data_IF_190297359085
#
_entry.id   IF_190297359085
#
_cell.length_a   1.000
_cell.length_b   1.000
_cell.length_c   1.000
_cell.angle_alpha   90.00
_cell.angle_beta   90.00
_cell.angle_gamma   90.00
#
_symmetry.space_group_name_H-M   'P 1'
#
loop_
_entity.id
_entity.type
_entity.pdbx_description
1 polymer ?
#
# COMPACT_ATOMS: atom_id res chain seq x y z
N UNK A 1 -4.17 29.42 0.10
CA UNK A 1 -3.26 28.32 0.35
C UNK A 1 -3.29 27.46 -0.51
N UNK A 2 -1.97 27.22 -0.84
CA UNK A 2 -1.93 25.63 -1.64
C UNK A 2 -2.78 24.30 -0.66
N UNK A 3 -4.05 24.12 -1.65
CA UNK A 3 -4.49 23.28 -0.89
C UNK A 3 -3.89 21.51 -0.84
N UNK A 4 -3.87 21.71 0.56
CA UNK A 4 -3.20 19.78 0.71
C UNK A 4 -4.09 18.92 0.14
N UNK A 5 -4.39 19.16 -0.59
CA UNK A 5 -5.96 17.96 -1.15
C UNK A 5 -4.46 17.23 -2.37
N UNK A 6 -4.23 15.78 -2.24
CA UNK A 6 -3.41 14.73 -3.26
C UNK A 6 -4.54 14.23 -3.83
N UNK A 7 -5.78 13.76 -3.55
CA UNK A 7 -7.07 13.18 -3.84
C UNK A 7 -8.47 12.97 -3.70
N UNK A 8 -9.37 13.16 -4.62
CA UNK A 8 -10.86 13.89 -4.39
C UNK A 8 -11.21 12.68 -5.31
N UNK A 9 -12.45 12.23 -5.00
CA UNK A 9 -13.88 11.30 -5.10
C UNK A 9 -14.80 12.37 -5.12
N UNK A 10 -15.72 12.51 -5.72
CA UNK A 10 -17.17 13.41 -5.66
C UNK A 10 -17.88 12.63 -6.79
N UNK A 11 -19.00 12.30 -6.19
CA UNK A 11 -20.62 11.72 -6.18
C UNK A 11 -20.10 10.16 -7.38
N UNK A 12 -19.18 9.60 -6.47
CA UNK A 12 -19.14 8.75 -7.02
C UNK A 12 -19.65 6.77 -7.08
N UNK A 13 -20.08 6.37 -8.16
CA UNK A 13 -21.08 5.33 -8.51
C UNK A 13 -19.73 4.35 -8.57
N UNK A 14 -19.91 3.29 -8.35
CA UNK A 14 -19.35 1.73 -8.76
C UNK A 14 -20.14 0.77 -8.22
N UNK A 15 -20.35 -0.14 -9.42
CA UNK A 15 -21.11 -1.42 -9.97
C UNK A 15 -20.58 -2.33 -10.09
N UNK A 16 -20.71 -4.02 -9.28
CA UNK A 16 -20.04 -5.11 -9.77
C UNK A 16 -21.22 -5.83 -10.60
N UNK A 17 -21.77 -5.77 -11.68
CA UNK A 17 -22.87 -5.81 -12.78
C UNK A 17 -24.35 -5.92 -11.89
N UNK A 18 -25.25 -6.39 -10.94
CA UNK A 18 -26.63 -5.80 -10.36
C UNK A 18 -25.82 -5.47 -8.33
N UNK A 19 -24.76 -5.70 -8.26
CA UNK A 19 -24.39 -5.42 -7.13
C UNK A 19 -23.59 -3.98 -7.11
N UNK A 20 -24.88 -3.20 -6.18
CA UNK A 20 -23.89 -1.64 -5.88
C UNK A 20 -23.16 -1.71 -4.55
N UNK A 21 -21.87 -1.60 -5.10
CA UNK A 21 -20.64 -1.43 -3.98
C UNK A 21 -20.58 0.16 -3.45
N UNK A 22 -20.91 1.02 -4.52
CA UNK A 22 -20.81 3.11 -4.09
C UNK A 22 -21.62 3.37 -4.73
N UNK A 23 -22.60 4.67 -4.02
CA UNK A 23 -23.21 5.28 -4.65
C UNK A 23 -23.09 6.56 -3.20
N UNK A 24 -22.83 7.61 -4.93
CA UNK A 24 -22.57 9.01 -4.42
C UNK A 24 -21.39 8.81 -3.55
N UNK A 25 -20.83 8.36 -3.41
CA UNK A 25 -19.20 8.19 -2.31
C UNK A 25 -18.20 9.50 -2.96
N UNK A 26 -18.23 10.09 -1.61
CA UNK A 26 -17.41 11.75 -1.55
C UNK A 26 -16.21 11.08 -0.48
N UNK A 27 -14.94 11.67 -0.98
CA UNK A 27 -14.00 11.43 -0.24
C UNK A 27 -12.85 12.34 -0.82
N UNK A 28 -12.10 12.94 0.42
CA UNK A 28 -11.04 13.72 -0.14
C UNK A 28 -10.04 13.52 0.81
N UNK A 29 -8.46 13.41 0.27
CA UNK A 29 -7.37 12.88 1.16
C UNK A 29 -6.52 13.93 1.00
N UNK A 30 -5.89 14.26 2.10
CA UNK A 30 -4.67 15.32 2.12
C UNK A 30 -3.85 15.25 2.39
N UNK A 31 -2.79 15.91 2.26
CA UNK A 31 -1.47 15.45 2.61
C UNK A 31 -1.27 15.27 4.33
N UNK A 32 -0.15 14.64 4.56
CA UNK A 32 -0.29 13.45 6.39
C UNK A 32 -1.87 13.27 6.86
N UNK A 33 -2.85 12.89 5.77
CA UNK A 33 -3.54 12.00 6.26
C UNK A 33 -3.53 10.65 6.77
N UNK A 34 -4.38 10.55 8.21
CA UNK A 34 -4.41 8.84 8.38
C UNK A 34 -5.46 8.68 8.05
N UNK A 35 -6.21 7.87 7.48
CA UNK A 35 -7.44 7.08 7.26
C UNK A 35 -7.35 5.94 7.60
N UNK A 36 -8.36 5.54 8.24
CA UNK A 36 -8.59 3.90 8.71
C UNK A 36 -9.85 3.80 8.11
N UNK A 37 -10.03 3.01 6.96
CA UNK A 37 -11.02 1.95 6.30
C UNK A 37 -11.57 1.06 7.42
N UNK A 38 -12.68 0.98 8.01
CA UNK A 38 -13.01 0.25 8.51
C UNK A 38 -14.85 -0.11 8.25
N UNK A 39 -15.04 -1.96 8.34
CA UNK A 39 -16.58 -2.62 7.62
C UNK A 39 -16.14 -4.25 7.17
N UNK A 40 -17.42 -4.24 7.27
CA UNK A 40 -17.73 -5.78 6.90
C UNK A 40 -16.17 -6.13 5.62
N UNK A 41 -16.26 -7.63 5.64
CA UNK A 41 -15.60 -7.85 4.36
C UNK A 41 -16.66 -7.66 3.09
N UNK A 42 -16.21 -7.54 2.24
CA UNK A 42 -16.87 -7.44 0.50
C UNK A 42 -17.82 -6.15 1.06
N UNK A 43 -17.77 -4.85 1.61
CA UNK A 43 -18.18 -3.75 2.14
C UNK A 43 -17.36 -2.73 0.44
N UNK A 44 -16.14 -3.10 0.56
CA UNK A 44 -15.86 -2.19 -0.97
C UNK A 44 -14.35 -1.80 -0.08
N UNK A 45 -13.86 -1.99 0.75
CA UNK A 45 -12.52 -0.97 0.99
C UNK A 45 -11.73 -1.62 0.10
N UNK A 46 -11.87 -2.66 -0.67
CA UNK A 46 -10.58 -3.23 -1.04
C UNK A 46 -11.08 -2.58 -2.86
N UNK A 47 -12.06 -2.45 -3.16
CA UNK A 47 -12.63 -1.48 -4.36
C UNK A 47 -12.01 -0.06 -4.00
N UNK A 48 -12.35 0.39 -3.17
CA UNK A 48 -11.77 1.95 -2.77
C UNK A 48 -10.26 1.98 -3.23
N UNK A 49 -9.35 1.39 -2.55
CA UNK A 49 -7.77 0.67 -3.08
C UNK A 49 -7.56 0.97 -4.47
N UNK A 50 -8.72 0.18 -4.98
CA UNK A 50 -8.45 0.25 -5.93
C UNK A 50 -8.74 1.29 -7.21
N UNK A 51 -9.54 1.83 -6.42
CA UNK A 51 -10.27 3.17 -7.45
C UNK A 51 -8.35 4.17 -7.25
N UNK A 52 -8.02 4.50 -6.03
CA UNK A 52 -7.31 5.22 -5.30
C UNK A 52 -5.75 4.90 -6.57
N UNK A 53 -5.95 3.81 -6.56
CA UNK A 53 -4.75 3.07 -7.22
C UNK A 53 -4.77 3.16 -9.00
N UNK A 54 -5.79 3.77 -9.03
CA UNK A 54 -6.20 3.85 -10.49
C UNK A 54 -6.99 2.60 -11.54
N UNK A 55 -6.87 1.49 -10.78
CA UNK A 55 -6.83 0.20 -11.61
C UNK A 55 -8.45 0.03 -11.42
N UNK A 56 -9.50 0.64 -11.15
CA UNK A 56 -11.09 0.33 -11.12
C UNK A 56 -11.38 1.33 -11.56
N UNK A 57 -12.20 1.25 -12.94
CA UNK A 57 -13.09 2.07 -13.61
C UNK A 57 -14.30 2.91 -12.75
N UNK A 58 -14.64 3.79 -12.82
CA UNK A 58 -15.79 4.60 -11.98
C UNK A 58 -16.78 4.20 -12.88
N UNK A 59 -18.07 3.95 -12.52
CA UNK A 59 -19.62 4.42 -13.47
C UNK A 59 -19.73 5.18 -13.42
N UNK A 60 -19.62 6.04 -12.84
CA UNK A 60 -20.76 7.42 -12.40
C UNK A 60 -19.52 8.71 -11.48
N UNK A 61 -19.22 9.75 -11.45
CA UNK A 61 -18.93 10.77 -10.82
C UNK A 61 -17.51 11.14 -11.28
N UNK A 62 -16.47 12.12 -10.29
CA UNK A 62 -15.32 12.57 -10.62
C UNK A 62 -14.46 11.92 -9.77
N UNK A 63 -13.05 12.06 -10.45
CA UNK A 63 -11.92 11.56 -10.06
C UNK A 63 -10.86 12.51 -10.14
N UNK A 64 -9.96 13.38 -9.29
CA UNK A 64 -9.50 14.29 -9.27
C UNK A 64 -8.08 13.65 -8.29
N UNK A 65 -7.00 14.06 -8.69
CA UNK A 65 -5.49 13.48 -8.58
C UNK A 65 -4.64 14.99 -8.51
N UNK A 66 -3.40 14.41 -7.54
CA UNK A 66 -2.61 15.44 -7.90
C UNK A 66 -1.53 14.99 -9.02
N UNK A 67 -1.04 16.00 -9.78
CA UNK A 67 -0.27 15.58 -11.15
C UNK A 67 1.00 14.44 -10.41
N UNK A 68 0.88 13.12 -11.27
CA UNK A 68 2.06 12.27 -11.11
C UNK A 68 2.34 11.72 -9.66
N UNK A 69 0.71 11.81 -8.95
CA UNK A 69 0.78 11.06 -7.67
C UNK A 69 1.21 9.62 -7.90
N UNK A 70 1.84 9.43 -6.56
CA UNK A 70 2.58 8.11 -6.48
C UNK A 70 1.55 7.56 -5.20
N UNK A 71 1.24 6.22 -5.60
CA UNK A 71 0.70 5.28 -4.88
C UNK A 71 1.06 4.14 -4.54
N UNK A 72 1.93 3.78 -3.30
CA UNK A 72 2.25 2.76 -2.45
C UNK A 72 1.50 1.86 -2.12
N UNK A 73 1.13 0.29 -2.46
CA UNK A 73 0.33 -0.46 -2.17
C UNK A 73 0.58 -2.13 -1.04
N UNK A 74 0.21 -2.52 -0.11
CA UNK A 74 0.50 -3.50 0.81
C UNK A 74 -0.43 -4.26 0.31
N UNK A 75 -0.66 -5.63 -0.43
CA UNK A 75 -1.26 -6.47 -0.73
C UNK A 75 -1.51 -7.77 0.24
N UNK A 76 -2.48 -8.01 0.68
CA UNK A 76 -2.68 -9.50 1.62
C UNK A 76 -1.54 -10.58 0.97
N UNK A 77 -1.76 -10.84 -0.79
CA UNK A 77 -0.66 -11.80 -1.18
C UNK A 77 0.12 -10.36 -2.13
N UNK A 78 1.58 -11.10 -1.53
CA UNK A 78 2.82 -10.45 -2.26
C UNK A 78 3.98 -11.73 -2.47
N UNK A 79 4.35 -11.46 -3.26
CA UNK A 79 5.52 -11.90 -4.08
C UNK A 79 6.96 -11.80 -3.64
N UNK A 80 7.56 -12.70 -3.31
CA UNK A 80 8.98 -12.54 -2.92
C UNK A 80 9.76 -13.78 -4.10
N UNK A 81 11.13 -13.52 -4.21
CA UNK A 81 11.99 -13.73 -5.14
C UNK A 81 12.92 -15.08 -3.49
N UNK A 82 12.30 -16.31 -3.38
CA UNK A 82 12.95 -17.24 -2.19
C UNK A 82 14.73 -17.70 -2.82
N UNK A 83 15.11 -17.32 -4.06
CA UNK A 83 16.19 -17.65 -4.08
C UNK A 83 17.22 -16.39 -3.89
N UNK A 84 16.63 -15.23 -3.45
CA UNK A 84 17.58 -13.84 -3.03
C UNK A 84 17.74 -13.98 -1.12
N UNK A 85 18.35 -12.93 -0.66
CA UNK A 85 18.58 -12.33 0.45
C UNK A 85 17.49 -11.43 0.17
N UNK A 86 17.26 -11.22 1.70
CA UNK A 86 16.66 -9.77 1.80
C UNK A 86 16.90 -8.37 1.30
N UNK A 87 18.25 -8.44 1.25
CA UNK A 87 18.81 -7.14 1.17
C UNK A 87 18.78 -7.21 -0.94
N UNK A 88 18.87 -7.86 -1.53
CA UNK A 88 18.43 -8.16 -2.95
C UNK A 88 17.39 -8.09 -3.11
N UNK A 89 16.39 -8.66 -2.41
CA UNK A 89 14.74 -8.31 -2.82
C UNK A 89 14.50 -7.16 -2.47
N UNK A 90 14.76 -6.51 -1.36
CA UNK A 90 14.56 -5.23 -0.95
C UNK A 90 14.65 -4.33 -1.98
N UNK A 91 16.15 -4.90 -2.59
CA UNK A 91 17.30 -3.74 -3.85
C UNK A 91 16.15 -3.73 -4.79
N UNK A 92 15.05 -3.88 -5.05
CA UNK A 92 14.30 -3.99 -6.15
C UNK A 92 13.54 -2.83 -6.27
N UNK A 93 13.52 -2.49 -5.75
CA UNK A 93 12.74 -1.07 -5.09
C UNK A 93 13.34 0.30 -4.62
N UNK A 94 14.44 0.13 -4.77
CA UNK A 94 15.32 1.34 -5.12
C UNK A 94 15.17 1.44 -6.19
N UNK A 95 15.37 3.43 -6.09
CA UNK A 95 15.67 3.94 -7.70
C UNK A 95 17.16 3.98 -7.85
N UNK A 96 18.09 4.21 -6.87
CA UNK A 96 19.43 4.47 -7.28
C UNK A 96 20.11 3.64 -5.89
N UNK A 97 22.00 3.39 -6.00
CA UNK A 97 22.41 2.09 -4.64
C UNK A 97 22.41 3.44 -3.46
N UNK A 98 22.16 4.73 -4.00
CA UNK A 98 22.75 5.93 -3.00
C UNK A 98 21.26 5.59 -1.95
N UNK A 99 20.48 4.76 -2.08
CA UNK A 99 19.27 4.84 -1.13
C UNK A 99 19.17 3.29 -0.48
N UNK A 100 20.53 2.36 -0.23
CA UNK A 100 20.77 1.73 0.12
C UNK A 100 21.01 1.18 1.55
N UNK A 101 20.73 2.86 2.29
CA UNK A 101 20.41 2.72 3.73
C UNK A 101 19.46 2.91 4.28
N UNK A 102 18.53 3.25 3.04
CA UNK A 102 16.38 2.75 3.31
C UNK A 102 16.76 1.67 3.85
N UNK A 103 17.41 -0.03 3.50
CA UNK A 103 17.03 -1.14 3.60
C UNK A 103 17.70 -1.36 5.04
N UNK A 104 18.72 -0.51 5.52
CA UNK A 104 19.35 -1.19 6.81
C UNK A 104 17.98 -0.29 8.09
N UNK A 105 17.71 1.21 7.38
CA UNK A 105 16.97 1.60 8.41
C UNK A 105 15.52 0.81 8.79
N UNK A 106 14.81 0.15 7.47
CA UNK A 106 13.98 -0.28 7.52
C UNK A 106 13.90 -2.54 7.97
N UNK A 107 15.54 -2.46 8.26
CA UNK A 107 15.37 -3.74 8.44
C UNK A 107 15.97 -3.69 9.85
N UNK A 108 16.12 -2.70 10.41
CA UNK A 108 16.26 -2.72 12.29
C UNK A 108 14.96 -1.93 12.30
N UNK A 109 14.40 -1.65 11.57
CA UNK A 109 12.55 -1.33 12.01
C UNK A 109 11.86 -2.46 12.38
N UNK A 110 12.05 -3.51 11.73
CA UNK A 110 11.41 -4.41 11.45
C UNK A 110 11.97 -6.11 11.81
N UNK A 111 12.98 -6.03 12.57
CA UNK A 111 14.05 -6.93 13.24
C UNK A 111 13.79 -7.81 12.06
N UNK A 112 14.50 -7.25 11.00
CA UNK A 112 15.19 -8.28 9.99
C UNK A 112 16.89 -8.45 9.76
N UNK A 113 16.97 -9.73 9.27
CA UNK A 113 18.62 -10.05 9.27
C UNK A 113 18.52 -9.72 7.64
N UNK A 114 19.36 -8.67 7.24
CA UNK A 114 19.09 -8.31 5.61
C UNK A 114 20.33 -9.70 5.06
N UNK A 115 20.88 -10.21 5.48
CA UNK A 115 22.09 -11.02 4.89
C UNK A 115 20.69 -12.09 4.88
N UNK A 116 20.00 -12.95 5.77
CA UNK A 116 19.38 -13.82 5.71
C UNK A 116 18.40 -14.51 4.56
N UNK A 117 18.63 -15.81 4.03
CA UNK A 117 18.43 -15.72 2.96
C UNK A 117 16.38 -16.04 3.41
N UNK A 118 15.88 -15.73 2.18
CA UNK A 118 14.35 -15.79 2.29
C UNK A 118 13.43 -16.90 2.14
N UNK A 119 14.30 -17.97 1.93
CA UNK A 119 13.88 -19.51 1.84
C UNK A 119 13.43 -19.56 3.42
N UNK A 120 14.41 -19.51 3.73
CA UNK A 120 14.45 -19.77 5.36
C UNK A 120 13.65 -18.66 6.33
N UNK A 121 12.84 -17.73 6.03
CA UNK A 121 12.32 -16.82 6.95
C UNK A 121 10.90 -17.19 7.17
N UNK A 122 10.20 -17.48 8.19
CA UNK A 122 9.13 -17.31 8.66
C UNK A 122 7.60 -16.78 8.15
N UNK A 123 6.59 -17.11 7.65
CA UNK A 123 5.94 -16.02 7.16
C UNK A 123 5.62 -14.95 7.30
N UNK A 124 6.01 -14.87 8.53
CA UNK A 124 5.83 -12.96 9.43
C UNK A 124 7.09 -12.05 9.06
N UNK A 125 8.13 -12.77 9.30
CA UNK A 125 9.58 -12.43 8.23
C UNK A 125 9.11 -11.91 7.13
N UNK A 126 8.61 -12.87 6.45
CA UNK A 126 8.60 -12.64 4.79
C UNK A 126 7.04 -11.96 4.55
N UNK A 127 6.33 -11.32 5.52
CA UNK A 127 5.11 -10.47 5.25
C UNK A 127 6.01 -9.11 5.74
N UNK A 128 7.07 -9.07 6.77
CA UNK A 128 7.44 -7.32 7.00
C UNK A 128 8.60 -6.84 6.07
N UNK A 129 9.37 -8.46 5.10
CA UNK A 129 10.13 -7.67 4.06
C UNK A 129 9.00 -6.68 2.83
N UNK A 130 7.61 -7.74 2.96
CA UNK A 130 6.81 -6.97 1.52
C UNK A 130 6.14 -5.82 2.19
N UNK A 131 5.77 -5.59 3.29
CA UNK A 131 5.88 -4.11 4.24
C UNK A 131 6.93 -3.28 3.76
N UNK A 132 8.11 -3.31 4.47
CA UNK A 132 9.40 -2.49 3.80
C UNK A 132 9.55 -2.30 2.30
N UNK A 133 9.42 -3.36 1.85
CA UNK A 133 9.05 -2.63 0.42
C UNK A 133 8.07 -1.74 -0.29
N UNK A 134 7.00 -1.90 0.82
CA UNK A 134 6.30 -1.20 0.31
C UNK A 134 6.56 0.75 0.99
N UNK A 135 7.54 0.69 2.15
CA UNK A 135 7.70 1.89 2.95
C UNK A 135 8.86 2.39 1.85
N UNK A 136 10.06 1.78 1.16
CA UNK A 136 11.12 2.23 0.76
C UNK A 136 10.99 2.93 -0.19
N UNK A 137 9.96 3.41 -1.25
CA UNK A 137 9.41 4.08 -2.39
C UNK A 137 9.02 5.42 -1.45
N UNK A 138 9.19 6.70 -2.23
CA UNK A 138 8.80 7.63 -1.85
C UNK A 138 7.33 7.92 -2.35
N UNK A 139 5.92 7.63 -1.54
CA UNK A 139 4.86 7.95 -1.98
C UNK A 139 4.07 8.75 -1.48
N UNK A 140 3.20 9.53 -1.97
CA UNK A 140 2.21 10.38 -1.46
C UNK A 140 1.02 9.86 -0.56
N UNK A 141 0.94 8.81 -1.45
CA UNK A 141 -0.58 7.68 -0.36
C UNK A 141 0.33 6.25 -0.36
N UNK A 142 -0.03 6.07 0.78
CA UNK A 142 0.35 4.88 0.90
C UNK A 142 -1.14 4.14 1.23
N UNK A 143 -1.22 2.69 1.01
CA UNK A 143 -2.77 2.28 1.23
C UNK A 143 -1.71 0.84 1.51
N UNK A 144 -2.53 0.44 3.09
CA UNK A 144 -2.17 -0.89 4.00
C UNK A 144 -3.46 -1.60 3.91
N UNK A 145 -3.33 -2.61 3.11
CA UNK A 145 -4.63 -4.04 3.17
C UNK A 145 -4.20 -4.62 4.04
N UNK A 146 -4.93 -5.02 5.16
CA UNK A 146 -4.78 -5.93 6.40
C UNK A 146 -3.39 -5.78 7.09
N UNK A 147 -2.85 -4.75 7.16
CA UNK A 147 -1.34 -5.35 7.57
C UNK A 147 -0.72 -5.48 8.68
N UNK A 148 -1.80 -5.96 9.50
CA UNK A 148 -1.52 -6.75 10.99
C UNK A 148 -2.23 -8.29 10.79
N UNK A 149 -2.86 -8.68 9.82
CA UNK A 149 -3.55 -9.75 9.58
C UNK A 149 -1.55 -10.99 10.19
N UNK A 150 -1.55 -11.75 11.23
CA UNK A 150 -0.73 -12.22 11.24
C UNK A 150 0.70 -11.90 11.52
N UNK A 151 1.02 -10.58 11.73
CA UNK A 151 1.98 -10.09 12.42
C UNK A 151 1.76 -9.95 13.48
N UNK A 152 2.70 -11.06 14.41
CA UNK A 152 2.63 -10.88 15.50
C UNK A 152 3.64 -9.06 15.85
N UNK A 153 2.83 -8.95 16.19
CA UNK A 153 3.75 -7.15 16.41
C UNK A 153 3.83 -7.31 18.12
N UNK A 154 4.63 -7.81 18.51
CA UNK A 154 4.89 -7.77 19.86
C UNK A 154 5.51 -6.46 19.90
N UNK A 155 4.96 -5.26 19.97
CA UNK A 155 5.75 -3.89 20.72
C UNK A 155 6.25 -4.06 22.40
#
# INVERSE_FOLDING_TARGET
MPSDLIFSLRDVDVRFGKKEIFKDLNLNIHRNDLIALVGKNGVGKTTLMKIIMGTQELDNGELWNFPNLKVSYFTQHFELDFSKSVEEEMSKVLKNDDEKFKIDIDCNNLNLDKHANIKNLSGGQKRRIALAKTLIPDSDIMLLDEPTNHLDLNF
#
